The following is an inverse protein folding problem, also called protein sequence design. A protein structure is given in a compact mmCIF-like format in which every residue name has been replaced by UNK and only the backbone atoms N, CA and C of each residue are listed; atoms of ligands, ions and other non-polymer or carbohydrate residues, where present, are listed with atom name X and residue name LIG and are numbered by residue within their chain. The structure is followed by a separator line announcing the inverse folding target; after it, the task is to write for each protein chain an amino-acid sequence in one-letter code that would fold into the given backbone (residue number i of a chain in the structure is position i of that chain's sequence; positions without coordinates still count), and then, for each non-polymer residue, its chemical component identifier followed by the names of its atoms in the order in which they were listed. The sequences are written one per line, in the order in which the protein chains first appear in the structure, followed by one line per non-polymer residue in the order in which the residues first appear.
data_IF_433352400168
#
_entry.id   IF_433352400168
#
_cell.length_a   1.000
_cell.length_b   1.000
_cell.length_c   1.000
_cell.angle_alpha   90.00
_cell.angle_beta   90.00
_cell.angle_gamma   90.00
#
_symmetry.space_group_name_H-M   'P 1'
#
loop_
_entity.id
_entity.type
_entity.pdbx_description
1 polymer ?
#
# COMPACT_ATOMS: atom_id res chain seq x y z
N UNK A 1 -21.59 27.60 -12.58
CA UNK A 1 -21.06 27.59 -13.37
C UNK A 1 -19.35 27.55 -13.11
N UNK A 2 -18.55 26.50 -12.17
CA UNK A 2 -17.07 26.88 -11.84
C UNK A 2 -16.80 26.48 -13.04
N UNK A 3 -15.99 27.63 -13.62
CA UNK A 3 -14.71 27.33 -14.42
C UNK A 3 -13.67 26.33 -14.00
N UNK A 4 -13.09 25.45 -14.13
CA UNK A 4 -11.81 24.25 -13.87
C UNK A 4 -11.23 24.96 -14.78
N UNK A 5 -9.74 25.22 -14.31
CA UNK A 5 -8.91 25.49 -14.69
C UNK A 5 -8.13 23.82 -14.78
N UNK A 6 -7.75 24.39 -16.31
CA UNK A 6 -7.06 22.97 -16.93
C UNK A 6 -5.83 22.29 -16.49
N UNK A 7 -5.22 22.58 -15.40
CA UNK A 7 -4.08 21.34 -14.73
C UNK A 7 -4.42 21.10 -13.47
N UNK A 8 -5.23 20.03 -13.21
CA UNK A 8 -5.29 19.50 -11.75
C UNK A 8 -4.54 17.99 -11.89
N UNK A 9 -2.91 18.45 -11.50
CA UNK A 9 -2.35 17.13 -11.36
C UNK A 9 -2.62 16.14 -10.30
N UNK A 10 -3.06 14.77 -10.23
CA UNK A 10 -3.05 14.08 -9.34
C UNK A 10 -2.22 14.45 -8.11
N UNK A 11 -2.55 14.52 -6.97
CA UNK A 11 -1.62 14.60 -5.79
C UNK A 11 -1.77 13.60 -5.21
N UNK A 12 -2.06 12.42 -5.62
CA UNK A 12 -1.85 11.16 -4.22
C UNK A 12 -2.25 10.38 -5.40
N UNK A 13 -1.03 8.77 -5.36
CA UNK A 13 -1.11 7.94 -5.59
C UNK A 13 -1.57 6.97 -4.86
N UNK A 14 -2.40 6.03 -4.96
CA UNK A 14 -2.80 5.00 -4.47
C UNK A 14 -1.99 3.42 -4.78
N UNK A 15 -1.10 2.88 -4.19
CA UNK A 15 -0.50 1.55 -4.45
C UNK A 15 -0.91 0.78 -3.52
N UNK A 16 -1.71 -0.64 -3.75
CA UNK A 16 -2.71 -1.34 -2.77
C UNK A 16 -2.88 -2.40 -3.31
N UNK A 17 -2.83 -3.36 -2.88
CA UNK A 17 -3.71 -5.26 -3.35
C UNK A 17 -4.94 -5.50 -2.26
N UNK A 18 -5.42 -6.49 -3.13
CA UNK A 18 -6.87 -6.78 -2.22
C UNK A 18 -8.02 -6.39 -2.26
N UNK A 19 -8.99 -7.24 -2.34
CA UNK A 19 -10.27 -6.43 -2.15
C UNK A 19 -10.51 -6.13 -0.52
N UNK A 20 -10.50 -7.09 0.39
CA UNK A 20 -10.93 -6.53 1.61
C UNK A 20 -10.45 -5.30 1.98
N UNK A 21 -9.20 -4.22 1.40
CA UNK A 21 -8.70 -3.22 1.71
C UNK A 21 -9.20 -2.37 0.80
N UNK A 22 -10.15 -2.36 0.00
CA UNK A 22 -10.85 -2.02 -1.35
C UNK A 22 -11.86 -1.50 -0.65
N UNK A 23 -12.71 -2.62 0.17
CA UNK A 23 -14.30 -2.17 0.60
C UNK A 23 -14.18 -1.88 2.45
N UNK A 24 -12.86 -1.36 2.74
CA UNK A 24 -12.85 -1.22 4.33
C UNK A 24 -11.31 -0.38 4.30
N UNK A 25 -10.58 0.19 4.35
CA UNK A 25 -9.40 0.79 5.16
C UNK A 25 -9.34 2.01 3.58
N UNK A 26 -9.62 1.57 2.27
CA UNK A 26 -9.44 2.34 1.34
C UNK A 26 -10.64 3.02 1.00
N UNK A 27 -11.45 2.31 1.65
CA UNK A 27 -13.00 3.23 0.79
C UNK A 27 -12.86 4.50 1.97
N UNK A 28 -12.60 3.93 2.99
CA UNK A 28 -12.69 5.61 4.55
C UNK A 28 -11.60 6.51 3.67
N UNK A 29 -10.28 6.17 3.25
CA UNK A 29 -9.43 7.24 2.71
C UNK A 29 -9.63 7.47 1.57
N UNK A 30 -10.22 7.02 1.04
CA UNK A 30 -11.30 7.38 -0.81
C UNK A 30 -12.02 8.46 -0.14
N UNK A 31 -13.28 8.46 1.08
CA UNK A 31 -14.70 9.25 1.21
C UNK A 31 -13.60 10.30 1.99
N UNK A 32 -12.57 10.01 2.59
CA UNK A 32 -12.15 11.45 3.40
C UNK A 32 -11.26 12.42 2.32
N UNK A 33 -10.16 11.82 1.31
CA UNK A 33 -10.03 12.70 0.21
C UNK A 33 -10.88 13.89 -0.66
N UNK A 34 -12.23 12.91 -0.65
CA UNK A 34 -12.99 13.26 -1.67
C UNK A 34 -13.59 14.58 -0.61
N UNK A 35 -13.87 14.29 0.78
CA UNK A 35 -14.79 15.40 1.70
C UNK A 35 -13.65 16.34 1.46
N UNK A 36 -12.48 16.33 1.29
CA UNK A 36 -11.56 17.30 1.22
C UNK A 36 -11.21 17.89 0.48
N UNK A 37 -11.48 17.57 -0.86
CA UNK A 37 -11.52 17.98 -2.48
C UNK A 37 -9.87 17.65 -2.45
N UNK A 38 -9.07 16.72 -2.22
CA UNK A 38 -7.67 16.19 -2.73
C UNK A 38 -8.13 15.17 -3.53
N UNK A 39 -7.42 15.40 -4.96
CA UNK A 39 -6.99 14.56 -5.91
C UNK A 39 -6.54 13.11 -5.69
N UNK A 40 -6.97 12.28 -6.03
CA UNK A 40 -6.44 11.28 -6.21
C UNK A 40 -6.46 10.06 -7.16
N UNK A 41 -5.22 8.88 -7.21
CA UNK A 41 -5.44 8.48 -8.20
C UNK A 41 -5.58 7.10 -7.65
N UNK A 42 -6.64 6.02 -7.47
CA UNK A 42 -6.96 4.74 -6.70
C UNK A 42 -6.58 3.45 -8.22
N UNK A 43 -5.56 2.94 -7.89
CA UNK A 43 -5.09 1.63 -8.35
C UNK A 43 -6.63 1.03 -8.40
N UNK A 44 -7.29 0.65 -9.41
CA UNK A 44 -7.93 -0.60 -9.13
C UNK A 44 -8.37 -1.41 -10.91
N UNK A 45 -7.03 -2.49 -10.16
CA UNK A 45 -6.69 -4.07 -10.78
C UNK A 45 -7.35 -5.03 -10.27
N UNK A 46 -8.22 -5.24 -9.87
CA UNK A 46 -8.89 -6.11 -9.71
C UNK A 46 -10.23 -6.13 -10.86
N UNK A 47 -10.07 -5.27 -11.73
CA UNK A 47 -10.28 -5.16 -12.85
C UNK A 47 -9.65 -5.11 -13.96
N UNK A 48 -9.11 -6.79 -14.89
CA UNK A 48 -8.33 -6.37 -15.99
C UNK A 48 -8.74 -5.38 -17.21
N UNK A 49 -7.60 -4.84 -17.59
CA UNK A 49 -7.73 -4.28 -18.65
C UNK A 49 -7.19 -2.64 -19.21
N UNK A 50 -6.36 -2.36 -18.24
CA UNK A 50 -6.01 -1.05 -18.64
C UNK A 50 -4.30 -1.31 -19.04
N UNK A 51 -3.72 -0.50 -19.99
CA UNK A 51 -2.26 -0.63 -20.37
C UNK A 51 -1.36 0.01 -19.37
N UNK A 52 -0.38 -0.62 -19.34
CA UNK A 52 0.52 -0.70 -18.31
C UNK A 52 1.08 0.93 -18.92
N UNK A 53 1.03 1.63 -19.59
CA UNK A 53 1.99 2.76 -19.59
C UNK A 53 1.25 3.76 -19.14
N UNK A 54 -0.04 3.68 -19.03
CA UNK A 54 -1.21 4.86 -18.52
C UNK A 54 -0.82 4.95 -16.96
N UNK A 55 -0.79 3.81 -15.80
CA UNK A 55 -0.41 3.80 -14.27
C UNK A 55 0.86 4.53 -14.47
N UNK A 56 2.02 3.62 -15.01
CA UNK A 56 3.30 4.08 -14.92
C UNK A 56 3.42 6.10 -14.72
N UNK A 57 2.38 6.30 -16.03
CA UNK A 57 2.16 7.84 -16.32
C UNK A 57 1.40 8.44 -15.07
N UNK A 58 0.35 7.86 -14.47
CA UNK A 58 0.15 8.12 -13.02
C UNK A 58 0.91 8.22 -12.19
N UNK A 59 1.94 7.36 -11.74
CA UNK A 59 3.15 7.49 -11.11
C UNK A 59 4.02 8.84 -10.96
N UNK A 60 4.00 9.07 -12.13
CA UNK A 60 4.95 10.10 -12.44
C UNK A 60 4.13 11.74 -12.83
N UNK A 61 2.94 11.74 -12.83
CA UNK A 61 2.01 12.45 -12.74
C UNK A 61 2.09 13.34 -11.12
N UNK A 62 2.02 12.19 -10.28
CA UNK A 62 1.62 12.22 -8.71
C UNK A 62 3.07 13.16 -8.09
N UNK A 63 2.69 13.62 -6.98
CA UNK A 63 3.46 14.12 -6.06
C UNK A 63 3.41 13.14 -5.14
N UNK A 64 2.74 12.39 -4.14
CA UNK A 64 2.49 11.72 -3.01
C UNK A 64 2.04 10.19 -4.05
N UNK A 65 2.77 9.16 -2.91
CA UNK A 65 2.29 8.14 -3.38
C UNK A 65 1.87 7.54 -1.90
N UNK A 66 0.85 6.54 -1.85
CA UNK A 66 0.41 5.73 -0.64
C UNK A 66 0.64 4.33 -0.87
N UNK A 67 2.04 3.95 -0.53
CA UNK A 67 2.27 2.13 -0.05
C UNK A 67 1.48 1.66 0.75
N UNK A 68 0.38 0.69 0.64
CA UNK A 68 -0.01 0.15 1.62
C UNK A 68 -0.64 -1.26 1.57
N UNK A 69 0.94 -1.67 2.27
CA UNK A 69 0.91 -2.72 2.46
C UNK A 69 0.24 -3.67 3.03
N UNK A 70 0.18 -5.25 2.37
CA UNK A 70 -1.09 -6.15 3.43
C UNK A 70 -0.07 -7.34 2.71
N UNK A 71 -0.43 -8.26 3.06
CA UNK A 71 0.03 -9.73 2.81
C UNK A 71 0.05 -10.08 1.08
N UNK A 72 -1.60 -9.43 0.92
CA UNK A 72 -1.57 -9.79 -0.38
C UNK A 72 -0.84 -8.86 -1.53
N UNK A 73 -0.52 -7.40 -1.07
CA UNK A 73 0.56 -7.23 -1.87
C UNK A 73 1.60 -7.37 -2.24
N UNK A 74 2.31 -9.02 -1.82
CA UNK A 74 3.19 -9.35 -2.08
C UNK A 74 2.49 -10.59 -3.06
N UNK A 75 1.70 -10.68 -3.30
CA UNK A 75 1.21 -12.11 -4.24
C UNK A 75 1.16 -11.41 -5.82
N UNK A 76 1.10 -9.67 -5.84
CA UNK A 76 1.01 -9.11 -7.23
C UNK A 76 2.36 -8.42 -7.77
N UNK A 77 2.95 -8.95 -8.59
CA UNK A 77 4.46 -8.32 -9.63
C UNK A 77 3.56 -7.29 -9.75
N UNK A 78 2.52 -6.42 -10.26
CA UNK A 78 2.06 -5.17 -10.51
C UNK A 78 2.49 -4.62 -9.46
N UNK A 79 1.68 -4.34 -8.22
CA UNK A 79 2.43 -3.58 -6.99
C UNK A 79 3.97 -3.73 -6.80
N UNK A 80 4.48 -4.67 -7.11
CA UNK A 80 5.85 -4.32 -6.68
C UNK A 80 6.64 -4.13 -7.80
N UNK A 81 6.18 -4.17 -9.11
CA UNK A 81 6.85 -3.35 -10.06
C UNK A 81 6.65 -1.55 -10.40
N UNK A 82 5.03 -1.16 -9.48
CA UNK A 82 5.03 -0.07 -9.16
C UNK A 82 5.74 0.77 -7.82
N UNK A 83 5.91 -0.17 -7.24
CA UNK A 83 6.65 0.34 -6.14
C UNK A 83 8.19 0.66 -6.35
N UNK A 84 8.66 -0.14 -7.23
CA UNK A 84 10.29 0.09 -7.49
C UNK A 84 10.13 1.06 -8.56
N UNK A 85 8.99 1.70 -9.11
CA UNK A 85 9.31 3.30 -10.15
C UNK A 85 8.48 3.89 -8.63
N UNK A 86 7.98 4.09 -7.79
CA UNK A 86 7.63 5.00 -6.65
C UNK A 86 9.13 5.01 -6.31
N UNK A 87 9.71 4.47 -5.62
CA UNK A 87 11.49 4.15 -5.37
C UNK A 87 12.31 5.05 -6.10
N UNK A 88 12.14 4.60 -7.61
CA UNK A 88 13.19 5.42 -8.26
C UNK A 88 12.69 7.02 -8.70
N UNK A 89 11.57 7.14 -8.63
CA UNK A 89 10.69 8.78 -8.18
C UNK A 89 11.12 9.53 -7.29
N UNK A 90 11.17 8.81 -6.19
CA UNK A 90 12.05 9.24 -4.71
C UNK A 90 12.96 9.61 -4.52
N UNK A 91 13.89 8.27 -5.45
CA UNK A 91 15.37 9.01 -5.49
C UNK A 91 15.57 10.04 -5.99
N UNK A 92 14.66 10.57 -7.36
CA UNK A 92 15.18 11.72 -7.70
C UNK A 92 14.04 13.01 -7.34
N UNK A 93 13.93 12.47 -5.93
CA UNK A 93 12.79 13.87 -5.30
C UNK A 93 11.81 14.47 -6.27
N UNK A 94 11.33 13.26 -7.07
CA UNK A 94 9.95 13.57 -7.67
C UNK A 94 8.36 12.94 -6.84
N UNK A 95 8.78 12.18 -6.13
CA UNK A 95 7.67 11.55 -5.58
C UNK A 95 7.74 11.73 -4.02
N UNK A 96 7.00 12.03 -2.99
CA UNK A 96 7.08 11.42 -1.84
C UNK A 96 6.13 10.42 -1.57
N UNK A 97 6.70 9.30 -1.18
CA UNK A 97 5.90 7.59 -0.57
C UNK A 97 5.89 8.02 1.31
N UNK A 98 4.77 7.77 0.99
CA UNK A 98 4.05 7.29 2.47
C UNK A 98 3.92 5.68 2.68
N UNK A 99 4.30 4.82 3.19
CA UNK A 99 3.99 3.74 3.84
C UNK A 99 3.02 3.57 4.50
N UNK A 100 2.46 2.60 4.34
CA UNK A 100 0.77 2.41 5.26
C UNK A 100 1.09 0.54 5.77
N UNK A 101 1.31 0.14 6.76
CA UNK A 101 1.01 -0.83 7.56
C UNK A 101 -0.04 -1.45 7.68
N UNK A 102 -0.88 -2.27 6.67
CA UNK A 102 -1.89 -3.05 7.23
C UNK A 102 -2.87 -4.54 7.15
N UNK A 103 -2.49 -4.54 8.51
CA UNK A 103 -2.02 -5.89 9.53
C UNK A 103 -1.05 -6.78 8.91
N UNK A 104 0.25 -5.97 8.79
CA UNK A 104 1.46 -6.70 8.34
C UNK A 104 2.79 -5.90 9.54
N UNK A 105 3.50 -6.51 9.81
CA UNK A 105 4.71 -5.99 10.08
C UNK A 105 5.53 -5.52 9.10
N UNK A 106 5.92 -4.10 9.60
CA UNK A 106 6.67 -3.22 8.78
C UNK A 106 8.08 -4.08 8.83
N UNK A 107 8.56 -5.11 9.59
CA UNK A 107 9.78 -5.53 9.82
C UNK A 107 10.23 -6.65 8.74
N UNK A 108 8.62 -7.65 8.46
CA UNK A 108 8.38 -8.81 7.28
C UNK A 108 8.51 -7.88 6.60
N UNK A 109 7.08 -7.06 5.80
CA UNK A 109 7.73 -6.32 4.67
C UNK A 109 8.74 -6.16 4.31
N UNK A 110 10.11 -5.36 4.93
CA UNK A 110 11.48 -5.21 4.86
C UNK A 110 12.51 -6.16 4.65
N UNK A 111 12.13 -7.13 5.73
CA UNK A 111 12.77 -8.48 5.61
C UNK A 111 12.18 -9.60 4.61
N UNK A 112 11.04 -9.50 4.27
CA UNK A 112 10.22 -10.23 3.02
C UNK A 112 10.05 -11.84 4.30
N UNK A 113 10.17 -11.41 5.31
CA UNK A 113 9.20 -12.87 6.01
C UNK A 113 8.03 -12.21 6.90
N UNK A 114 8.03 -13.72 7.44
CA UNK A 114 6.82 -14.13 7.89
C UNK A 114 5.29 -13.92 6.32
N UNK A 115 3.91 -14.00 6.80
CA UNK A 115 3.14 -14.14 5.77
C UNK A 115 3.22 -13.25 4.74
N UNK A 116 3.47 -12.20 4.96
CA UNK A 116 3.83 -11.03 3.82
C UNK A 116 5.23 -12.21 2.86
N UNK A 117 6.30 -12.56 3.50
CA UNK A 117 7.40 -12.96 3.19
C UNK A 117 6.57 -14.74 2.13
N UNK A 118 6.24 -15.38 2.73
CA UNK A 118 5.84 -16.08 1.98
C UNK A 118 4.98 -16.48 0.60
N UNK A 119 4.25 -15.20 0.70
CA UNK A 119 3.53 -14.84 -0.71
C UNK A 119 4.81 -14.19 -1.31
N UNK A 120 5.59 -13.21 -1.22
CA UNK A 120 6.76 -12.58 -1.88
C UNK A 120 7.45 -13.85 -2.70
N UNK A 121 8.00 -14.89 -1.97
CA UNK A 121 8.54 -16.11 -2.23
C UNK A 121 8.30 -17.07 -3.46
N UNK A 122 6.78 -17.08 -2.81
CA UNK A 122 5.74 -17.55 -4.38
C UNK A 122 5.93 -16.77 -5.51
N UNK A 123 5.61 -15.85 -5.66
CA UNK A 123 5.38 -14.75 -6.17
C UNK A 123 6.97 -14.71 -7.35
N UNK A 124 8.60 -14.58 -6.25
CA UNK A 124 9.55 -14.65 -7.09
C UNK A 124 10.16 -15.95 -7.61
N UNK A 125 9.29 -16.82 -7.66
CA UNK A 125 9.50 -18.36 -7.99
C UNK A 125 9.60 -18.17 -9.74
N UNK A 126 8.52 -17.27 -9.76
CA UNK A 126 8.07 -16.94 -11.65
C UNK A 126 8.66 -15.77 -11.67
N UNK A 127 9.67 -15.00 -11.40
CA UNK A 127 10.53 -14.18 -11.85
C UNK A 127 11.96 -14.09 -12.05
N UNK A 128 12.50 -13.20 -12.83
CA UNK A 128 13.83 -13.39 -12.50
C UNK A 128 14.54 -12.96 -11.85
N UNK A 129 15.79 -12.70 -11.62
CA UNK A 129 17.06 -12.90 -10.24
C UNK A 129 16.85 -11.13 -10.16
N UNK A 130 17.37 -10.28 -11.43
CA UNK A 130 17.32 -8.85 -11.55
C UNK A 130 15.88 -8.13 -10.82
N UNK A 131 14.55 -8.90 -11.18
CA UNK A 131 13.45 -8.42 -10.70
C UNK A 131 13.15 -8.68 -9.54
N UNK A 132 13.92 -10.06 -9.10
CA UNK A 132 13.51 -9.84 -7.25
C UNK A 132 14.06 -9.15 -6.54
N UNK A 133 15.80 -8.83 -7.18
CA UNK A 133 16.44 -7.85 -6.52
C UNK A 133 16.16 -5.94 -6.58
N UNK A 134 15.45 -5.70 -7.63
CA UNK A 134 14.55 -4.70 -8.08
C UNK A 134 13.73 -4.65 -6.62
N UNK A 135 12.69 -5.67 -6.41
CA UNK A 135 11.82 -5.84 -5.44
C UNK A 135 12.09 -5.70 -4.21
N UNK A 136 13.34 -6.25 -3.82
CA UNK A 136 13.86 -6.26 -2.28
C UNK A 136 14.47 -4.84 -1.99
N UNK A 137 14.95 -4.14 -2.85
CA UNK A 137 15.58 -2.81 -2.80
C UNK A 137 14.49 -2.03 -2.37
N UNK A 138 13.89 -1.88 -3.55
CA UNK A 138 11.96 -1.23 -2.98
C UNK A 138 11.23 -1.56 -1.92
N UNK A 139 11.28 -2.77 -1.49
CA UNK A 139 10.68 -3.14 0.26
C UNK A 139 11.67 -2.56 1.05
N UNK A 140 13.24 -3.24 0.89
CA UNK A 140 13.37 -2.28 2.16
C UNK A 140 13.50 -0.88 2.14
N UNK A 141 14.27 0.05 1.27
CA UNK A 141 13.81 1.67 1.23
C UNK A 141 12.68 2.22 1.57
N UNK A 142 11.55 1.60 0.93
CA UNK A 142 10.46 2.19 1.47
C UNK A 142 10.25 1.86 2.80
N UNK A 143 10.08 0.76 3.33
CA UNK A 143 9.36 0.44 4.47
C UNK A 143 10.96 0.89 5.51
N UNK A 144 11.66 1.64 5.27
CA UNK A 144 12.58 1.63 6.47
C UNK A 144 12.18 3.34 6.31
N UNK A 145 11.05 4.44 5.50
CA UNK A 145 10.88 5.62 5.85
C UNK A 145 9.65 5.44 6.99
N UNK A 146 9.68 7.00 7.48
CA UNK A 146 8.36 6.68 8.64
C UNK A 146 6.95 6.57 7.94
N UNK A 147 6.42 5.63 8.70
CA UNK A 147 4.92 5.20 7.89
C UNK A 147 4.02 4.58 9.36
N UNK A 148 2.95 4.77 8.85
CA UNK A 148 1.13 4.96 9.63
C UNK A 148 1.40 2.87 10.03
N UNK A 149 1.01 2.31 10.88
CA UNK A 149 0.84 1.02 11.47
C UNK A 149 -0.38 0.53 11.50
N UNK A 150 -1.21 -0.05 11.14
CA UNK A 150 -2.87 -0.54 11.46
C UNK A 150 -2.49 -1.72 12.18
N UNK A 151 -2.72 -1.96 13.04
CA UNK A 151 -3.36 -3.22 13.88
C UNK A 151 -4.73 -3.39 14.15
N UNK A 152 -4.99 -4.50 14.27
CA UNK A 152 -6.58 -5.10 14.69
C UNK A 152 -6.44 -4.54 16.31
N UNK A 153 -6.81 -3.83 17.39
CA UNK A 153 -7.10 -3.80 18.08
C UNK A 153 -7.92 -5.23 18.48
N UNK A 154 -7.80 -6.12 19.13
CA UNK A 154 -8.17 -7.16 19.60
C UNK A 154 -8.66 -6.75 20.88
N UNK A 155 -10.42 -7.09 20.77
CA UNK A 155 -11.11 -6.87 22.43
C UNK A 155 -11.09 -7.72 22.99
N UNK A 156 -10.18 -8.09 23.81
CA UNK A 156 -10.33 -9.06 24.67
C UNK A 156 -11.68 -8.85 25.47
N UNK A 157 -12.87 -9.66 25.73
CA UNK A 157 -13.63 -9.81 26.85
C UNK A 157 -12.96 -9.28 28.03
N UNK A 158 -13.60 -8.35 28.77
CA UNK A 158 -12.84 -8.84 30.22
C UNK A 158 -13.75 -9.91 30.78
N UNK A 159 -13.28 -10.97 31.19
CA UNK A 159 -13.81 -12.06 32.15
C UNK A 159 -14.15 -11.67 33.12
N UNK A 160 -15.02 -11.33 33.74
CA UNK A 160 -15.67 -11.29 35.06
C UNK A 160 -15.42 -12.07 35.94
N UNK A 161 -13.95 -12.04 36.78
CA UNK A 161 -13.83 -12.49 38.13
C UNK A 161 -14.77 -12.84 39.22
N UNK A 162 -15.68 -13.77 38.79
CA UNK A 162 -16.84 -14.10 40.20
C UNK A 162 -15.68 -14.52 41.47
N UNK A 163 -15.37 -13.47 42.10
CA UNK A 163 -15.10 -13.71 43.65
C UNK A 163 -16.19 -14.65 44.37
N UNK A 164 -16.50 -16.10 44.94
CA UNK A 164 -17.07 -16.71 45.52
C UNK A 164 -16.59 -16.75 46.78
N UNK A 165 -16.96 -15.70 47.68
CA UNK A 165 -17.40 -15.96 49.38
C UNK A 165 -17.73 -17.12 49.39
N UNK A 166 -17.39 -18.13 50.47
CA UNK A 166 -17.78 -18.75 50.70
C UNK A 166 -17.25 -18.91 52.66
N UNK A 167 -18.47 -18.60 53.42
CA UNK A 167 -18.33 -18.72 54.88
C UNK A 167 -17.47 -19.68 55.45
#
# INVERSE_FOLDING_TARGET
MRVFSTTDVHQVFFNYRGEELRYSFVSHLIDAFERHGIDFFVDKYEQRGKDLKDLFARIEESKIALAIFSARYAESSWCMDELVKMKKLADQRKLQIIPIFYKVNARDVRKQTGEFGENFWTLAKASSGDQIKKWKEALECVSDKMGLSLKDKRYFPLTLSTHSHSH
#
